data_IF_010568233823
#
_entry.id   IF_010568233823
#
_cell.length_a   1.000
_cell.length_b   1.000
_cell.length_c   1.000
_cell.angle_alpha   90.00
_cell.angle_beta   90.00
_cell.angle_gamma   90.00
#
_symmetry.space_group_name_H-M   'P 1'
#
loop_
_entity.id
_entity.type
_entity.pdbx_description
1 polymer ?
#
# COMPACT_ATOMS: atom_id res chain seq x y z
N UNK A 1 -11.52 -33.62 10.80
CA UNK A 1 -10.48 -33.37 10.72
C UNK A 1 -10.25 -33.11 9.41
N UNK A 2 -10.04 -31.59 8.86
CA UNK A 2 -10.13 -31.41 7.28
C UNK A 2 -8.44 -31.10 7.65
N UNK A 3 -7.83 -32.10 6.38
CA UNK A 3 -6.11 -31.38 6.48
C UNK A 3 -5.48 -31.36 5.24
N UNK A 4 -4.67 -30.37 5.14
CA UNK A 4 -4.29 -29.78 3.99
C UNK A 4 -2.78 -29.88 3.78
N UNK A 5 -1.95 -30.17 2.30
CA UNK A 5 -0.75 -29.92 2.16
C UNK A 5 -0.07 -28.76 2.64
N UNK A 6 -1.24 -27.84 1.96
CA UNK A 6 -0.85 -25.95 2.23
C UNK A 6 -2.13 -25.55 2.85
N UNK A 7 -2.09 -24.54 3.61
CA UNK A 7 -3.03 -23.56 4.28
C UNK A 7 -2.36 -22.21 4.01
N UNK A 8 -3.50 -21.28 3.39
CA UNK A 8 -3.00 -19.98 2.92
C UNK A 8 -3.71 -19.40 3.24
N UNK A 9 -3.58 -18.31 4.60
CA UNK A 9 -4.24 -17.12 5.05
C UNK A 9 -4.22 -15.53 4.77
N UNK A 10 -5.41 -15.31 3.54
CA UNK A 10 -5.61 -14.82 2.91
C UNK A 10 -5.47 -14.51 1.29
N UNK A 11 -6.42 -13.97 0.59
CA UNK A 11 -6.75 -14.17 -0.54
C UNK A 11 -6.32 -12.89 -1.99
N UNK A 12 -5.53 -11.87 -1.02
CA UNK A 12 -4.55 -11.01 -1.29
C UNK A 12 -3.47 -11.20 -2.64
N UNK A 13 -2.82 -10.45 -3.40
CA UNK A 13 -1.95 -11.04 -4.34
C UNK A 13 -1.11 -11.99 -3.60
N UNK A 14 -0.24 -12.01 -2.57
CA UNK A 14 0.50 -12.45 -1.94
C UNK A 14 -0.07 -13.77 -1.94
N UNK A 15 -0.88 -14.15 -1.78
CA UNK A 15 -1.90 -15.20 -1.01
C UNK A 15 -1.93 -15.98 -2.62
N UNK A 16 -2.60 -15.61 -3.82
CA UNK A 16 -2.83 -15.82 -5.04
C UNK A 16 -1.68 -15.97 -5.45
N UNK A 17 -0.72 -15.57 -5.38
CA UNK A 17 1.05 -15.54 -5.66
C UNK A 17 1.22 -17.53 -5.49
N UNK A 18 0.99 -17.30 -4.04
CA UNK A 18 1.66 -18.50 -3.61
C UNK A 18 0.77 -19.93 -3.82
N UNK A 19 -0.74 -19.24 -4.61
CA UNK A 19 -1.66 -20.71 -4.45
C UNK A 19 -1.34 -21.17 -5.88
N UNK A 20 -1.11 -19.79 -6.92
CA UNK A 20 -0.61 -20.50 -8.40
C UNK A 20 0.95 -21.03 -8.53
N UNK A 21 1.64 -20.42 -7.58
CA UNK A 21 2.88 -20.85 -7.39
C UNK A 21 3.04 -22.20 -7.18
N UNK A 22 2.31 -22.85 -6.44
CA UNK A 22 2.15 -24.37 -5.61
C UNK A 22 1.20 -24.97 -7.22
N UNK A 23 -0.05 -25.20 -7.46
CA UNK A 23 -0.46 -25.76 -7.73
C UNK A 23 -0.43 -25.38 -9.48
N UNK A 24 0.36 -24.68 -10.16
CA UNK A 24 1.07 -24.65 -11.50
C UNK A 24 2.12 -25.69 -11.63
N UNK A 25 3.15 -25.96 -10.74
CA UNK A 25 4.34 -26.47 -10.62
C UNK A 25 3.80 -27.84 -9.70
N UNK A 26 2.64 -28.25 -8.90
CA UNK A 26 2.61 -29.39 -7.96
C UNK A 26 0.97 -29.90 -8.51
N UNK A 27 0.61 -30.74 -9.41
CA UNK A 27 -0.60 -30.87 -9.94
C UNK A 27 -0.98 -31.84 -8.42
N UNK A 28 -2.14 -31.47 -7.89
CA UNK A 28 -2.74 -32.58 -6.98
C UNK A 28 -2.08 -31.62 -5.58
N UNK A 29 -1.38 -31.09 -5.22
CA UNK A 29 -1.25 -30.64 -4.22
C UNK A 29 -2.50 -29.98 -3.62
N UNK A 30 -3.28 -30.22 -2.21
CA UNK A 30 -3.99 -30.14 -1.69
C UNK A 30 -3.98 -28.92 -0.98
N UNK A 31 -4.60 -28.03 -1.31
CA UNK A 31 -4.41 -26.43 -0.98
C UNK A 31 -6.06 -25.57 -0.56
N UNK A 32 -5.96 -24.89 0.73
CA UNK A 32 -6.87 -24.18 1.36
C UNK A 32 -6.86 -22.95 1.62
N UNK A 33 -7.56 -22.21 1.14
CA UNK A 33 -7.02 -20.70 1.10
C UNK A 33 -7.91 -20.13 1.96
N UNK A 34 -8.05 -19.22 2.86
CA UNK A 34 -8.90 -18.66 4.29
C UNK A 34 -9.13 -17.42 3.87
N UNK A 35 -10.22 -16.59 3.38
CA UNK A 35 -10.18 -15.28 3.34
C UNK A 35 -11.59 -15.21 4.33
N UNK A 36 -11.01 -13.59 5.31
CA UNK A 36 -11.65 -13.05 6.43
C UNK A 36 -13.42 -12.72 5.82
N UNK A 37 -13.04 -11.78 5.21
CA UNK A 37 -14.13 -11.43 4.00
C UNK A 37 -14.63 -11.82 2.99
N UNK A 38 -16.27 -11.74 2.40
CA UNK A 38 -17.19 -12.40 1.81
C UNK A 38 -16.45 -12.70 0.37
N UNK A 39 -15.80 -11.75 -0.12
CA UNK A 39 -15.12 -11.74 -0.91
C UNK A 39 -13.59 -11.39 -0.86
N UNK A 40 -12.99 -12.24 -1.77
CA UNK A 40 -11.31 -12.03 -2.10
C UNK A 40 -10.76 -10.82 -2.83
N UNK A 41 -10.31 -9.94 -1.99
CA UNK A 41 -9.89 -8.64 -2.65
C UNK A 41 -8.43 -8.39 -2.28
N UNK A 42 -7.78 -7.98 -1.21
CA UNK A 42 -6.77 -7.44 -0.84
C UNK A 42 -6.38 -6.02 -1.44
N UNK A 43 -5.08 -6.02 -1.91
CA UNK A 43 -4.88 -4.77 -2.57
C UNK A 43 -5.17 -4.72 -4.18
N UNK A 44 -5.83 -6.04 -5.02
CA UNK A 44 -5.84 -5.95 -6.28
C UNK A 44 -7.23 -5.01 -6.39
N UNK A 45 -8.37 -4.97 -5.34
CA UNK A 45 -9.74 -4.52 -5.55
C UNK A 45 -9.65 -2.92 -4.93
N UNK A 46 -9.07 -2.17 -4.58
CA UNK A 46 -8.43 -0.76 -4.69
C UNK A 46 -8.22 -0.13 -5.58
N UNK A 47 -7.14 0.23 -6.40
CA UNK A 47 -6.97 1.23 -7.53
C UNK A 47 -5.86 -0.11 -8.51
N UNK A 48 -5.94 -1.36 -8.03
CA UNK A 48 -5.11 -2.27 -8.62
C UNK A 48 -3.82 -1.35 -9.88
N UNK A 49 -3.33 -0.50 -9.05
CA UNK A 49 -1.66 -0.35 -9.70
C UNK A 49 -0.93 -0.97 -9.68
N UNK A 50 -0.13 -1.40 -10.94
CA UNK A 50 1.09 -2.87 -10.92
C UNK A 50 2.08 -1.77 -10.98
N UNK A 51 2.95 -2.25 -10.73
CA UNK A 51 4.72 -1.81 -10.86
C UNK A 51 5.46 -2.78 -11.27
N UNK A 52 6.03 -2.64 -12.19
CA UNK A 52 7.29 -3.97 -12.67
C UNK A 52 8.51 -3.31 -13.11
N UNK A 53 9.20 -2.62 -11.57
CA UNK A 53 10.51 -2.52 -12.16
C UNK A 53 10.87 -2.27 -10.83
N UNK A 54 11.70 -2.58 -10.25
CA UNK A 54 13.01 -2.35 -9.11
C UNK A 54 13.60 -1.13 -8.70
N UNK A 55 13.30 -0.55 -7.66
CA UNK A 55 13.00 -1.49 -6.22
C UNK A 55 11.31 -1.05 -5.48
N UNK A 56 10.58 -0.75 -6.42
CA UNK A 56 9.81 -0.21 -6.10
C UNK A 56 8.59 -1.39 -5.99
N UNK A 57 8.41 -1.49 -4.48
CA UNK A 57 7.39 -2.25 -3.25
C UNK A 57 8.18 -3.60 -3.66
N UNK A 58 9.50 -3.82 -3.48
CA UNK A 58 10.69 -4.82 -2.74
C UNK A 58 12.05 -3.64 -1.99
N UNK A 59 11.22 -4.33 -0.70
CA UNK A 59 12.07 -3.85 0.29
C UNK A 59 13.35 -4.82 0.19
N UNK A 60 14.25 -3.65 0.24
CA UNK A 60 16.05 -3.92 0.19
C UNK A 60 16.72 -5.26 0.91
N UNK A 61 15.79 -4.74 2.13
CA UNK A 61 16.58 -5.76 3.23
C UNK A 61 15.73 -7.16 3.24
N UNK A 62 14.99 -7.80 1.81
CA UNK A 62 14.35 -8.87 1.79
C UNK A 62 14.60 -9.61 0.48
N UNK A 63 15.56 -8.54 -0.35
CA UNK A 63 14.92 -8.38 -1.73
C UNK A 63 16.49 -8.01 -2.45
N UNK A 64 17.61 -8.59 -3.18
CA UNK A 64 17.93 -7.89 -4.08
C UNK A 64 17.16 -7.83 -5.82
N UNK A 65 18.05 -7.20 -6.10
CA UNK A 65 17.56 -6.98 -7.70
C UNK A 65 17.45 -8.19 -8.20
N UNK A 66 17.89 -8.92 -8.42
CA UNK A 66 18.66 -9.74 -9.28
C UNK A 66 17.37 -10.90 -8.70
N UNK A 67 17.41 -11.34 -7.36
CA UNK A 67 16.21 -11.95 -6.90
C UNK A 67 14.55 -11.57 -7.52
N UNK A 68 14.41 -9.88 -7.26
CA UNK A 68 13.09 -9.19 -7.23
C UNK A 68 12.86 -9.18 -8.74
N UNK A 69 14.03 -8.84 -9.96
CA UNK A 69 13.70 -9.37 -11.67
C UNK A 69 13.20 -10.70 -11.54
N UNK A 70 14.02 -11.62 -11.13
CA UNK A 70 13.43 -12.78 -11.50
C UNK A 70 12.05 -13.12 -11.22
N UNK A 71 11.76 -12.78 -10.09
CA UNK A 71 9.98 -12.57 -9.65
C UNK A 71 9.15 -11.88 -10.69
N UNK A 72 9.71 -11.02 -11.09
CA UNK A 72 8.97 -9.99 -11.84
C UNK A 72 8.91 -10.36 -13.17
N UNK A 73 9.57 -10.89 -13.50
CA UNK A 73 9.29 -12.11 -15.07
C UNK A 73 8.00 -13.10 -14.71
N UNK A 74 8.51 -13.56 -13.83
CA UNK A 74 7.26 -14.41 -13.47
C UNK A 74 5.61 -13.95 -13.47
N UNK A 75 5.48 -12.68 -12.39
CA UNK A 75 4.57 -12.03 -12.24
C UNK A 75 4.08 -11.42 -13.87
N UNK A 76 5.01 -10.75 -14.48
CA UNK A 76 4.19 -10.25 -15.88
C UNK A 76 4.20 -11.24 -16.76
N UNK A 77 4.95 -12.14 -16.83
CA UNK A 77 4.33 -13.21 -17.70
C UNK A 77 2.72 -13.77 -17.51
N UNK A 78 2.50 -13.96 -15.94
CA UNK A 78 1.26 -14.67 -15.43
C UNK A 78 0.26 -13.67 -15.77
N UNK A 79 0.66 -12.39 -15.86
CA UNK A 79 -1.01 -11.36 -15.39
C UNK A 79 -1.20 -10.66 -16.46
N UNK A 80 0.05 -10.73 -17.69
CA UNK A 80 -0.03 -10.33 -18.86
C UNK A 80 -0.89 -8.76 -19.00
N UNK A 81 -0.09 -8.07 -18.07
CA UNK A 81 -0.41 -6.16 -17.58
C UNK A 81 -0.25 -5.39 -18.99
N UNK A 82 -1.48 -4.73 -19.36
CA UNK A 82 -1.08 -3.55 -20.13
C UNK A 82 -0.17 -2.72 -19.77
N UNK A 83 0.97 -2.66 -19.77
CA UNK A 83 1.84 -1.47 -19.84
C UNK A 83 1.55 -0.45 -20.23
N UNK A 84 1.13 1.05 -19.38
CA UNK A 84 1.04 2.69 -19.50
C UNK A 84 2.08 2.53 -20.16
N UNK A 85 2.06 3.21 -21.56
CA UNK A 85 2.79 4.41 -22.63
C UNK A 85 3.54 5.91 -21.21
N UNK A 86 4.14 6.80 -21.79
CA UNK A 86 5.10 7.23 -20.95
C UNK A 86 5.43 8.13 -21.89
N UNK A 87 5.06 9.58 -22.46
CA UNK A 87 5.57 10.45 -22.78
C UNK A 87 6.55 11.50 -21.99
N UNK A 88 7.36 12.41 -22.97
CA UNK A 88 8.13 13.39 -22.36
C UNK A 88 8.85 13.65 -21.10
N UNK A 89 9.01 12.30 -21.10
CA UNK A 89 9.63 11.78 -19.45
C UNK A 89 11.17 12.80 -19.20
N UNK A 90 11.67 12.55 -20.45
CA UNK A 90 13.20 13.08 -20.51
C UNK A 90 13.16 14.40 -20.23
N UNK A 91 12.47 15.59 -20.15
CA UNK A 91 12.59 16.62 -20.22
C UNK A 91 11.90 17.07 -18.32
N UNK A 92 11.21 16.20 -18.23
CA UNK A 92 10.85 16.29 -16.52
C UNK A 92 11.99 15.48 -15.53
N UNK A 93 12.45 14.62 -16.03
CA UNK A 93 13.93 13.91 -15.89
C UNK A 93 14.93 14.88 -15.63
N UNK A 94 15.29 15.67 -16.92
CA UNK A 94 16.58 16.55 -16.88
C UNK A 94 16.31 17.73 -15.75
N UNK A 95 14.65 18.00 -15.53
CA UNK A 95 14.18 19.42 -14.76
C UNK A 95 14.87 18.75 -13.28
N UNK A 96 14.19 17.49 -12.79
CA UNK A 96 14.45 16.87 -11.47
C UNK A 96 16.15 16.87 -10.88
N UNK A 97 16.60 16.26 -11.94
CA UNK A 97 18.27 16.11 -11.90
C UNK A 97 19.22 17.59 -11.84
N UNK A 98 18.83 18.57 -12.27
CA UNK A 98 19.48 19.49 -11.87
C UNK A 98 19.18 20.26 -10.52
N UNK A 99 17.53 19.74 -9.71
CA UNK A 99 17.61 20.69 -8.44
C UNK A 99 17.88 19.05 -7.41
N UNK A 100 18.66 17.87 -7.84
CA UNK A 100 18.80 17.22 -6.92
C UNK A 100 17.59 15.93 -6.96
N UNK A 101 16.80 16.23 -7.69
CA UNK A 101 15.26 15.01 -7.52
C UNK A 101 15.53 13.86 -8.53
N UNK A 102 15.29 12.79 -7.99
CA UNK A 102 14.99 11.99 -9.01
C UNK A 102 13.88 11.37 -9.26
N UNK A 103 13.20 11.48 -10.81
CA UNK A 103 11.98 11.26 -11.37
C UNK A 103 12.09 9.73 -11.83
N UNK A 104 11.80 8.87 -11.42
CA UNK A 104 11.81 7.37 -11.11
C UNK A 104 11.15 6.88 -12.62
N UNK A 105 11.40 6.39 -13.40
CA UNK A 105 10.79 5.42 -14.76
C UNK A 105 10.59 4.26 -14.74
N UNK A 106 9.17 4.09 -13.99
CA UNK A 106 8.33 2.53 -13.79
C UNK A 106 7.70 2.29 -14.78
N UNK A 107 7.67 0.66 -15.05
CA UNK A 107 7.06 0.32 -15.59
C UNK A 107 5.52 -0.07 -15.40
N UNK A 108 4.35 0.60 -15.81
CA UNK A 108 3.06 0.59 -14.91
C UNK A 108 1.51 -0.26 -15.41
N UNK A 109 1.10 -0.83 -14.79
CA UNK A 109 -0.35 -1.27 -15.25
C UNK A 109 -0.98 -0.53 -14.31
N UNK A 110 -2.35 -0.32 -14.83
CA UNK A 110 -3.06 0.11 -13.75
C UNK A 110 -4.79 -0.20 -14.29
N UNK A 111 -5.71 -0.74 -13.66
CA UNK A 111 -7.13 -1.12 -14.30
C UNK A 111 -8.33 -0.51 -13.50
N UNK A 112 -7.77 0.19 -12.42
CA UNK A 112 -8.81 0.96 -11.24
C UNK A 112 -9.48 -0.28 -10.71
N UNK A 113 -10.21 -0.16 -9.88
CA UNK A 113 -10.99 -0.69 -9.03
C UNK A 113 -11.96 -1.52 -9.41
N UNK A 114 -12.83 -0.99 -10.76
CA UNK A 114 -13.52 -2.20 -11.51
C UNK A 114 -12.67 -3.19 -12.24
N UNK A 115 -11.71 -3.08 -12.80
CA UNK A 115 -10.72 -3.76 -13.35
C UNK A 115 -10.39 -4.97 -12.76
N UNK A 116 -10.00 -4.32 -11.61
CA UNK A 116 -9.21 -5.22 -10.44
C UNK A 116 -10.25 -6.23 -9.42
N UNK A 117 -11.45 -5.84 -9.66
CA UNK A 117 -12.42 -6.56 -9.12
C UNK A 117 -12.50 -7.38 -10.48
N UNK A 118 -12.97 -7.49 -11.78
CA UNK A 118 -12.92 -8.80 -12.81
C UNK A 118 -11.90 -9.33 -12.85
N UNK A 119 -10.84 -8.96 -12.57
CA UNK A 119 -9.27 -9.69 -12.47
C UNK A 119 -9.50 -10.34 -11.21
N UNK A 120 -10.24 -10.03 -10.11
CA UNK A 120 -10.20 -11.22 -9.10
C UNK A 120 -11.00 -12.20 -9.04
N UNK A 121 -12.21 -12.06 -9.62
CA UNK A 121 -13.49 -13.29 -9.96
C UNK A 121 -12.39 -14.02 -11.03
N UNK A 122 -12.08 -13.58 -11.98
CA UNK A 122 -11.32 -14.15 -12.85
C UNK A 122 -9.94 -15.31 -12.06
N UNK A 123 -9.36 -14.79 -11.30
CA UNK A 123 -8.27 -15.60 -10.79
C UNK A 123 -8.60 -16.23 -9.75
N UNK A 124 -9.84 -16.34 -8.88
CA UNK A 124 -10.68 -17.20 -8.07
C UNK A 124 -11.09 -17.96 -8.80
N UNK A 125 -12.02 -17.87 -9.88
CA UNK A 125 -12.13 -19.37 -10.60
C UNK A 125 -10.86 -19.76 -10.92
N UNK A 126 -10.38 -19.15 -11.97
CA UNK A 126 -8.89 -20.49 -12.26
C UNK A 126 -8.59 -21.62 -11.11
N UNK A 127 -8.21 -20.96 -9.78
CA UNK A 127 -7.88 -21.38 -8.70
C UNK A 127 -9.02 -22.36 -8.26
N UNK A 128 -10.04 -22.34 -8.48
CA UNK A 128 -11.09 -23.34 -8.16
C UNK A 128 -10.57 -24.74 -9.18
N UNK A 129 -10.61 -23.97 -10.45
CA UNK A 129 -10.56 -25.22 -11.75
C UNK A 129 -9.21 -25.86 -11.44
N UNK A 130 -7.59 -25.59 -10.84
CA UNK A 130 -6.38 -26.31 -10.96
C UNK A 130 -7.01 -26.70 -9.38
N UNK A 131 -7.89 -26.66 -8.57
CA UNK A 131 -8.31 -27.92 -7.53
C UNK A 131 -8.22 -27.09 -6.34
N UNK A 132 -7.54 -25.97 -5.59
CA UNK A 132 -7.98 -25.39 -5.01
C UNK A 132 -9.13 -24.91 -4.10
N UNK A 133 -9.42 -25.27 -2.45
CA UNK A 133 -10.54 -24.65 -1.74
C UNK A 133 -10.34 -23.60 -1.31
N UNK A 134 -11.24 -22.76 -1.61
CA UNK A 134 -11.71 -21.63 -0.77
C UNK A 134 -12.68 -21.05 0.06
N UNK A 135 -12.52 -20.51 1.08
CA UNK A 135 -12.99 -20.09 2.41
C UNK A 135 -13.01 -18.84 2.89
N UNK A 136 -14.30 -18.33 1.84
CA UNK A 136 -14.35 -16.96 1.99
C UNK A 136 -15.47 -16.66 3.06
N UNK A 137 -15.43 -15.38 4.05
CA UNK A 137 -16.12 -15.10 5.05
C UNK A 137 -15.20 -15.98 6.36
N UNK A 138 -14.43 -16.95 6.67
CA UNK A 138 -13.81 -17.74 7.47
C UNK A 138 -12.65 -17.28 7.81
N UNK A 139 -12.57 -16.97 9.23
CA UNK A 139 -11.60 -16.06 10.01
C UNK A 139 -10.38 -17.13 10.88
N UNK A 140 -9.24 -16.73 10.62
CA UNK A 140 -7.94 -17.98 11.83
C UNK A 140 -7.94 -16.90 12.63
N UNK A 141 -7.83 -17.37 13.78
CA UNK A 141 -8.43 -17.06 15.21
C UNK A 141 -7.26 -17.45 16.05
N UNK A 142 -6.49 -18.67 15.96
CA UNK A 142 -5.86 -19.39 17.06
C UNK A 142 -4.43 -20.36 16.26
N UNK A 143 -3.19 -20.29 15.96
CA UNK A 143 -2.27 -21.10 15.51
C UNK A 143 -1.68 -21.71 17.00
N UNK A 144 -1.61 -23.10 16.34
CA UNK A 144 -0.20 -24.27 17.34
C UNK A 144 0.71 -24.34 16.24
N UNK A 145 1.54 -23.68 15.78
CA UNK A 145 2.66 -23.99 14.73
C UNK A 145 3.19 -25.13 15.37
N UNK A 146 3.77 -25.73 16.86
CA UNK A 146 4.20 -26.73 16.67
C UNK A 146 3.54 -28.80 16.58
N UNK A 147 2.30 -27.78 16.84
CA UNK A 147 1.29 -29.27 16.13
C UNK A 147 0.62 -29.09 14.63
N UNK A 148 0.90 -28.08 14.25
CA UNK A 148 1.00 -27.69 12.73
C UNK A 148 -0.93 -27.80 12.65
N UNK A 149 -1.42 -27.11 13.14
CA UNK A 149 -2.77 -26.55 13.32
C UNK A 149 -2.99 -25.61 13.69
N UNK A 150 -4.39 -24.94 13.10
CA UNK A 150 -5.09 -23.95 12.85
C UNK A 150 -6.52 -23.96 13.39
N UNK A 151 -7.12 -22.99 14.22
CA UNK A 151 -7.97 -22.89 14.25
C UNK A 151 -9.17 -21.87 13.70
N UNK A 152 -10.47 -21.83 13.21
CA UNK A 152 -10.81 -21.16 12.45
C UNK A 152 -12.57 -20.45 13.51
N UNK A 153 -13.05 -19.93 13.50
CA UNK A 153 -14.34 -19.30 14.24
C UNK A 153 -15.21 -20.98 14.10
N UNK A 154 -15.03 -21.46 12.51
CA UNK A 154 -15.81 -22.74 12.54
C UNK A 154 -15.30 -23.86 12.69
N UNK A 155 -14.26 -24.00 12.44
CA UNK A 155 -13.46 -25.64 12.58
C UNK A 155 -12.06 -25.66 12.91
N UNK A 156 -11.21 -26.32 13.08
CA UNK A 156 -9.62 -27.02 13.26
C UNK A 156 -9.48 -27.34 12.17
N UNK A 157 -8.40 -27.25 11.51
CA UNK A 157 -7.38 -27.23 10.58
C UNK A 157 -6.48 -27.95 10.85
N UNK A 158 -5.66 -29.24 9.95
CA UNK A 158 -4.18 -29.69 10.15
C UNK A 158 -3.58 -29.14 8.73
N UNK A 159 -2.10 -28.60 8.54
CA UNK A 159 -1.60 -28.00 7.77
C UNK A 159 -0.26 -29.06 7.74
N UNK A 160 0.58 -29.10 6.53
CA UNK A 160 1.88 -29.50 6.48
C UNK A 160 2.89 -28.45 6.47
N UNK A 161 2.15 -27.07 5.21
CA UNK A 161 2.43 -26.15 5.10
C UNK A 161 1.85 -25.08 5.56
N UNK A 162 2.15 -23.85 6.32
CA UNK A 162 1.14 -22.54 6.35
C UNK A 162 1.58 -21.12 5.71
N UNK A 163 0.66 -21.16 4.87
CA UNK A 163 1.40 -19.14 4.36
C UNK A 163 0.24 -17.97 5.18
N UNK A 164 1.07 -17.22 6.23
CA UNK A 164 0.33 -16.22 6.70
C UNK A 164 0.63 -15.16 5.41
N UNK A 165 -0.66 -14.44 4.88
CA UNK A 165 -0.70 -13.54 3.68
C UNK A 165 -1.98 -12.54 3.99
N UNK A 166 -2.27 -12.04 5.50
CA UNK A 166 -2.77 -11.39 5.78
C UNK A 166 -3.37 -9.70 4.91
N UNK A 167 -2.45 -9.59 4.84
CA UNK A 167 -2.02 -7.94 3.76
C UNK A 167 -1.94 -7.29 5.01
N UNK A 168 -1.52 -5.95 4.78
CA UNK A 168 -1.51 -4.75 5.29
C UNK A 168 -2.99 -4.80 6.53
N UNK A 169 -4.12 -4.93 6.25
CA UNK A 169 -4.98 -4.79 6.83
C UNK A 169 -4.67 -5.92 8.06
N UNK A 170 -3.99 -7.09 8.09
CA UNK A 170 -3.65 -7.78 8.73
C UNK A 170 -2.27 -8.25 9.81
N UNK A 171 -1.60 -6.86 9.38
CA UNK A 171 -0.31 -6.55 10.27
C UNK A 171 -0.63 -6.59 12.15
N UNK A 172 -1.41 -6.41 12.66
CA UNK A 172 -1.66 -6.54 14.03
C UNK A 172 -1.96 -7.85 14.65
N UNK A 173 -2.69 -8.38 13.97
CA UNK A 173 -2.48 -10.13 13.64
C UNK A 173 -1.26 -10.63 13.65
N UNK A 174 -0.79 -10.33 12.44
CA UNK A 174 0.68 -10.96 12.14
C UNK A 174 1.79 -10.81 13.32
N UNK A 175 1.66 -9.36 14.04
CA UNK A 175 2.59 -8.96 15.31
C UNK A 175 1.85 -10.13 16.75
N UNK A 176 0.22 -10.21 16.89
CA UNK A 176 0.18 -11.38 17.26
C UNK A 176 0.51 -12.80 17.71
N UNK A 177 0.33 -13.03 16.34
CA UNK A 177 1.17 -14.69 15.90
C UNK A 177 2.53 -14.32 16.38
N UNK A 178 3.40 -13.44 15.99
CA UNK A 178 4.67 -13.61 16.13
C UNK A 178 5.20 -13.29 17.69
N UNK A 179 4.29 -12.92 18.44
CA UNK A 179 4.44 -12.43 20.21
C UNK A 179 4.27 -13.84 20.59
N UNK A 180 2.55 -15.06 20.11
CA UNK A 180 2.28 -15.91 20.40
C UNK A 180 3.51 -17.06 20.07
N UNK A 181 4.23 -17.17 18.84
CA UNK A 181 4.78 -18.35 18.88
C UNK A 181 6.51 -17.86 18.74
N UNK A 182 6.56 -16.68 19.61
CA UNK A 182 8.13 -16.51 20.14
C UNK A 182 8.94 -16.11 18.85
N UNK A 183 8.18 -15.78 17.60
CA UNK A 183 9.16 -15.71 15.66
C UNK A 183 9.48 -14.00 16.19
N UNK A 184 11.05 -13.70 16.16
CA UNK A 184 11.44 -12.44 16.56
C UNK A 184 10.93 -11.42 14.90
N UNK A 185 10.55 -10.40 15.76
CA UNK A 185 10.72 -9.10 14.17
C UNK A 185 11.50 -8.21 14.87
N UNK A 186 11.51 -7.08 13.72
CA UNK A 186 11.86 -6.02 13.89
C UNK A 186 11.01 -5.04 13.59
N UNK A 187 10.90 -3.72 14.52
CA UNK A 187 10.21 -2.51 13.95
C UNK A 187 10.32 -1.63 11.99
N UNK A 188 9.60 -1.14 11.89
CA UNK A 188 9.65 -0.69 10.61
C UNK A 188 9.59 0.56 10.77
N UNK A 189 9.99 1.30 9.28
CA UNK A 189 9.83 2.86 9.16
C UNK A 189 7.87 3.07 9.11
N UNK A 190 7.94 4.32 9.29
CA UNK A 190 6.73 4.94 9.36
C UNK A 190 6.85 6.32 7.68
N UNK A 191 5.93 6.55 6.70
CA UNK A 191 5.53 7.44 5.95
C UNK A 191 4.71 8.68 6.47
N UNK A 192 4.80 9.56 6.90
CA UNK A 192 3.81 10.75 6.97
C UNK A 192 4.14 12.21 6.44
N UNK A 193 3.22 12.45 5.71
CA UNK A 193 2.72 13.70 5.25
C UNK A 193 1.28 13.85 4.61
N UNK A 194 1.00 14.58 3.40
CA UNK A 194 0.14 15.32 2.83
C UNK A 194 -0.49 14.58 1.71
N UNK A 195 -1.71 14.24 1.60
CA UNK A 195 -1.96 14.70 0.24
C UNK A 195 -2.84 15.69 -0.09
N UNK A 196 -2.05 15.77 -1.97
CA UNK A 196 -2.37 17.61 -2.40
C UNK A 196 -3.36 17.00 -3.40
N UNK A 197 -3.99 17.86 -3.94
CA UNK A 197 -5.35 17.87 -4.55
C UNK A 197 -5.32 19.02 -5.46
N UNK A 198 -5.39 19.04 -6.61
CA UNK A 198 -5.44 20.32 -7.79
C UNK A 198 -5.69 20.03 -9.41
N UNK A 199 -6.33 20.58 -9.86
CA UNK A 199 -6.17 20.64 -11.33
C UNK A 199 -5.23 20.19 -12.45
N UNK A 200 -5.44 19.16 -13.08
CA UNK A 200 -4.22 18.63 -13.93
C UNK A 200 -3.69 19.40 -14.84
N UNK A 201 -4.19 20.36 -15.17
CA UNK A 201 -3.64 21.81 -16.12
C UNK A 201 -2.41 21.67 -15.22
N UNK A 202 -2.11 21.79 -13.69
CA UNK A 202 -1.19 22.40 -12.83
C UNK A 202 -0.44 21.30 -12.42
N UNK A 203 -0.75 20.34 -13.07
CA UNK A 203 0.08 18.74 -12.82
C UNK A 203 0.10 18.14 -13.98
N UNK A 204 0.91 19.26 -15.03
CA UNK A 204 0.34 18.28 -16.76
C UNK A 204 1.04 17.01 -16.64
N UNK A 205 2.42 16.63 -15.81
CA UNK A 205 3.06 15.63 -16.00
C UNK A 205 1.84 14.17 -16.04
N UNK A 206 0.74 14.03 -15.10
CA UNK A 206 -0.03 13.14 -15.32
C UNK A 206 -0.61 12.74 -16.40
N UNK A 207 -0.67 13.84 -17.61
CA UNK A 207 -1.14 13.45 -18.84
C UNK A 207 0.04 12.55 -20.01
N UNK A 208 1.18 12.85 -19.09
CA UNK A 208 2.29 11.97 -19.72
C UNK A 208 2.67 11.20 -19.59
N UNK A 209 3.05 11.27 -18.12
CA UNK A 209 3.52 10.04 -17.49
C UNK A 209 1.95 10.26 -15.65
N UNK A 210 1.20 8.68 -16.10
CA UNK A 210 0.61 8.09 -15.10
C UNK A 210 1.33 7.96 -13.97
N UNK A 211 1.10 8.40 -12.90
CA UNK A 211 0.95 7.81 -11.71
C UNK A 211 2.80 8.57 -10.88
N UNK A 212 3.33 9.27 -11.44
CA UNK A 212 4.72 9.79 -11.40
C UNK A 212 5.65 9.76 -10.35
N UNK A 213 6.88 9.31 -10.18
CA UNK A 213 7.12 9.05 -8.86
C UNK A 213 8.47 9.69 -8.32
N UNK A 214 8.19 10.72 -7.73
CA UNK A 214 10.00 11.68 -7.55
C UNK A 214 10.43 11.49 -6.34
N UNK A 215 11.72 10.87 -5.63
CA UNK A 215 12.26 10.79 -5.12
C UNK A 215 13.04 12.32 -4.63
N UNK A 216 12.98 13.06 -3.65
CA UNK A 216 13.61 14.52 -2.83
C UNK A 216 14.76 14.05 -1.74
N UNK A 217 15.82 15.22 -1.98
CA UNK A 217 16.51 15.54 -0.72
C UNK A 217 15.41 14.67 0.66
N UNK A 218 16.50 14.48 1.90
CA UNK A 218 15.83 14.06 3.32
C UNK A 218 14.50 12.74 3.06
N UNK A 219 15.13 11.99 2.16
CA UNK A 219 13.88 10.81 2.33
C UNK A 219 12.44 11.23 2.08
N UNK A 220 12.36 12.02 1.55
CA UNK A 220 10.96 12.96 1.12
C UNK A 220 10.48 11.89 -0.48
N UNK A 221 8.73 11.79 -0.57
CA UNK A 221 8.98 11.16 -2.17
C UNK A 221 7.55 12.09 -2.85
N UNK A 222 7.07 11.84 -3.66
CA UNK A 222 5.67 11.42 -4.14
C UNK A 222 5.18 9.95 -3.98
N UNK A 223 3.52 10.23 -3.83
CA UNK A 223 3.12 8.67 -3.88
C UNK A 223 1.91 8.71 -4.65
N UNK A 224 1.52 7.01 -4.64
CA UNK A 224 0.13 7.06 -5.77
C UNK A 224 -0.56 8.46 -5.71
N UNK A 225 -0.43 8.69 -6.99
CA UNK A 225 -0.82 9.98 -8.05
C UNK A 225 -1.97 8.89 -8.78
N UNK A 226 -3.13 9.84 -8.46
CA UNK A 226 -4.51 9.62 -9.40
C UNK A 226 -4.54 10.92 -10.20
N UNK A 227 -5.32 10.71 -11.61
CA UNK A 227 -5.53 11.19 -12.88
C UNK A 227 -6.81 11.14 -13.15
N UNK A 228 -7.44 11.87 -13.74
CA UNK A 228 -9.20 11.68 -14.63
C UNK A 228 -10.03 11.72 -13.82
N UNK A 229 -10.05 11.05 -13.35
CA UNK A 229 -11.71 10.52 -12.02
C UNK A 229 -10.93 10.49 -10.73
N UNK A 230 -10.29 11.32 -10.30
CA UNK A 230 -9.01 11.30 -8.88
C UNK A 230 -10.01 11.81 -7.89
N UNK A 231 -10.18 11.20 -6.66
CA UNK A 231 -10.81 11.45 -5.54
C UNK A 231 -9.82 11.36 -4.17
N UNK A 232 -9.98 12.36 -3.80
CA UNK A 232 -9.32 11.82 -2.46
C UNK A 232 -10.42 11.67 -1.24
N UNK A 233 -10.13 10.09 -0.74
CA UNK A 233 -10.46 8.82 0.24
C UNK A 233 -10.34 9.31 1.74
N UNK A 234 -10.97 9.11 2.87
CA UNK A 234 -10.05 8.92 4.14
C UNK A 234 -10.37 7.32 4.88
N UNK A 235 -9.31 6.92 5.18
CA UNK A 235 -9.04 5.66 5.56
C UNK A 235 -9.08 5.68 7.52
N UNK A 236 -10.32 5.13 7.90
CA UNK A 236 -10.40 4.74 9.32
C UNK A 236 -9.35 3.62 9.92
N UNK A 237 -8.22 3.81 11.07
CA UNK A 237 -7.84 3.30 11.45
C UNK A 237 -8.11 3.03 13.14
N UNK A 238 -7.82 2.25 13.85
CA UNK A 238 -8.02 1.58 15.08
C UNK A 238 -9.39 0.93 15.52
N UNK A 239 -9.68 1.54 16.77
CA UNK A 239 -11.23 0.29 16.94
C UNK A 239 -12.03 0.81 18.16
N UNK A 240 -12.99 0.39 18.63
CA UNK A 240 -13.59 1.34 19.56
C UNK A 240 -12.69 1.52 21.30
N UNK A 241 -12.52 0.28 21.48
CA UNK A 241 -11.20 0.65 22.58
C UNK A 241 -10.13 1.36 22.58
N UNK A 242 -9.42 1.39 21.41
CA UNK A 242 -8.48 2.45 20.82
C UNK A 242 -8.30 3.61 20.54
N UNK A 243 -9.23 4.22 20.39
CA UNK A 243 -9.53 5.30 19.50
C UNK A 243 -9.84 5.06 18.00
N UNK A 244 -10.17 6.20 17.41
CA UNK A 244 -10.54 5.77 15.99
C UNK A 244 -9.32 7.27 15.72
N UNK A 245 -8.39 6.87 14.36
CA UNK A 245 -7.93 8.05 13.69
C UNK A 245 -7.90 7.56 12.38
N UNK A 246 -8.04 8.88 11.42
CA UNK A 246 -7.82 8.74 10.25
C UNK A 246 -6.79 9.13 9.24
N UNK A 247 -6.06 8.57 8.05
CA UNK A 247 -5.98 9.08 7.16
C UNK A 247 -6.39 9.23 5.76
N UNK A 248 -5.87 10.11 5.33
CA UNK A 248 -6.29 10.31 4.19
C UNK A 248 -5.76 9.33 2.31
N UNK A 249 -6.25 8.76 1.38
CA UNK A 249 -5.71 7.87 0.43
C UNK A 249 -6.32 8.72 -0.72
N UNK A 250 -6.04 8.36 -1.86
CA UNK A 250 -6.34 8.74 -3.44
C UNK A 250 -6.73 7.47 -4.50
N UNK A 251 -8.05 7.73 -5.12
CA UNK A 251 -8.41 6.73 -5.55
C UNK A 251 -8.89 7.22 -7.14
N UNK A 252 -8.66 6.28 -8.42
CA UNK A 252 -9.31 6.58 -8.65
C UNK A 252 -10.01 5.59 -9.87
N UNK A 253 -10.62 6.41 -10.58
CA UNK A 253 -12.28 4.89 -11.66
C UNK A 253 -11.52 5.15 -12.96
N UNK A 254 -11.59 4.06 -13.51
CA UNK A 254 -11.52 4.00 -14.72
C UNK A 254 -12.31 3.67 -15.78
N UNK A 255 -13.22 3.47 -15.56
CA UNK A 255 -15.35 3.43 -16.29
C UNK A 255 -16.05 3.65 -15.65
N UNK A 256 -16.43 3.46 -14.51
CA UNK A 256 -17.56 3.91 -13.88
C UNK A 256 -17.77 5.20 -13.22
N UNK A 257 -16.75 5.94 -13.10
CA UNK A 257 -16.88 8.03 -13.07
C UNK A 257 -16.33 8.49 -14.52
N UNK A 258 -17.30 9.46 -14.43
CA UNK A 258 -16.59 10.41 -15.56
C UNK A 258 -15.34 11.05 -14.87
N UNK A 259 -14.76 11.79 -16.09
CA UNK A 259 -13.55 12.50 -15.68
C UNK A 259 -13.73 13.96 -14.81
N UNK A 260 -12.90 14.04 -13.76
CA UNK A 260 -13.27 15.56 -13.04
C UNK A 260 -12.05 16.65 -13.37
N UNK A 261 -11.28 15.99 -14.26
CA UNK A 261 -10.16 17.00 -14.55
C UNK A 261 -9.24 17.79 -13.41
N UNK A 262 -9.45 16.87 -12.36
CA UNK A 262 -8.66 16.85 -10.84
C UNK A 262 -7.08 16.00 -10.67
N UNK A 263 -6.33 16.33 -10.19
CA UNK A 263 -5.52 15.42 -10.04
C UNK A 263 -4.59 15.10 -8.17
N UNK A 264 -4.66 13.98 -7.73
CA UNK A 264 -3.92 13.86 -6.26
C UNK A 264 -3.64 13.02 -6.49
N UNK A 265 -2.25 13.29 -5.36
CA UNK A 265 -1.44 12.40 -5.05
C UNK A 265 -0.48 12.94 -3.29
N UNK A 266 0.00 11.83 -2.84
CA UNK A 266 0.49 11.71 -1.52
C UNK A 266 2.52 12.84 -1.59
N UNK A 267 2.58 13.42 -1.04
CA UNK A 267 4.12 14.05 -0.77
C UNK A 267 4.25 13.89 0.69
N UNK A 268 4.95 12.78 1.44
CA UNK A 268 5.32 11.70 2.47
C UNK A 268 6.99 11.81 2.42
N UNK A 269 7.11 11.72 3.98
CA UNK A 269 8.47 12.08 4.51
C UNK A 269 8.58 10.61 5.15
N UNK A 270 9.63 10.03 5.03
CA UNK A 270 9.79 8.74 5.74
C UNK A 270 10.76 9.15 6.81
N UNK A 271 10.15 8.58 8.37
CA UNK A 271 10.60 8.92 9.70
C UNK A 271 11.37 7.97 9.96
N UNK A 272 12.33 8.22 10.36
CA UNK A 272 13.23 7.13 11.14
C UNK A 272 13.03 7.65 13.05
N UNK A 273 12.52 6.58 13.41
CA UNK A 273 12.65 6.87 15.12
C UNK A 273 13.82 6.81 15.72
N UNK A 274 13.65 7.78 16.84
CA UNK A 274 14.54 7.74 17.61
C UNK A 274 14.34 7.02 19.12
N UNK A 275 15.78 6.37 19.51
CA UNK A 275 15.29 5.12 20.64
C UNK A 275 14.85 5.97 21.93
N UNK A 276 14.17 5.77 23.16
CA UNK A 276 13.74 4.19 23.08
C UNK A 276 12.37 3.99 22.18
N UNK A 277 11.91 4.67 21.24
CA UNK A 277 10.58 4.66 20.75
C UNK A 277 11.22 3.35 19.40
N UNK A 278 10.62 2.58 19.81
CA UNK A 278 10.71 2.01 18.76
C UNK A 278 9.52 1.31 17.24
N UNK A 279 8.30 1.76 17.63
CA UNK A 279 7.20 1.33 17.08
C UNK A 279 6.74 2.64 16.26
N UNK A 280 6.83 2.40 14.81
CA UNK A 280 6.84 3.48 13.87
C UNK A 280 5.05 3.74 13.94
N UNK A 281 3.89 2.44 13.99
CA UNK A 281 2.54 2.26 14.87
C UNK A 281 2.20 3.09 15.64
N UNK A 282 2.79 3.26 16.89
CA UNK A 282 2.62 3.95 17.59
C UNK A 282 2.29 5.35 17.61
N UNK A 283 3.67 6.03 17.20
CA UNK A 283 4.29 7.08 16.41
C UNK A 283 3.49 7.61 15.76
N UNK A 284 2.64 6.73 14.66
CA UNK A 284 1.86 7.06 13.48
C UNK A 284 0.12 7.42 14.18
N UNK A 285 -0.21 6.54 15.41
CA UNK A 285 -1.91 6.58 16.13
C UNK A 285 -1.22 7.77 16.89
N UNK A 286 -0.33 7.82 17.80
CA UNK A 286 0.05 9.51 18.22
C UNK A 286 -0.48 10.70 16.82
N UNK A 287 0.01 10.63 16.00
CA UNK A 287 -0.01 11.49 14.88
C UNK A 287 -1.35 11.91 14.24
N UNK A 288 -2.14 10.50 14.31
CA UNK A 288 -3.32 10.75 13.28
C UNK A 288 -4.33 10.97 14.87
N UNK A 289 -4.20 10.72 16.00
CA UNK A 289 -5.25 11.08 17.33
C UNK A 289 -5.16 12.84 17.57
N UNK A 290 -3.73 13.27 17.21
CA UNK A 290 -3.76 14.79 17.28
C UNK A 290 -4.46 15.62 15.86
N UNK A 291 -4.48 14.68 14.53
CA UNK A 291 -5.27 15.38 13.87
C UNK A 291 -6.23 14.98 13.99
N UNK A 292 -6.96 14.13 13.97
CA UNK A 292 -8.28 13.60 14.89
C UNK A 292 -9.16 14.68 15.58
N UNK A 293 -7.97 14.93 16.75
CA UNK A 293 -8.66 15.63 17.72
C UNK A 293 -8.69 17.23 16.81
N UNK A 294 -7.68 17.68 16.52
CA UNK A 294 -8.16 19.33 15.89
C UNK A 294 -9.04 19.23 14.81
N UNK A 295 -9.40 18.41 13.82
CA UNK A 295 -10.11 18.18 12.97
C UNK A 295 -11.68 17.53 13.28
N UNK A 296 -12.06 17.81 14.61
CA UNK A 296 -13.30 17.19 15.35
C UNK A 296 -13.26 15.48 14.79
N UNK A 297 -13.08 14.64 14.59
CA UNK A 297 -12.72 13.13 14.21
C UNK A 297 -12.69 13.42 12.89
N UNK A 298 -12.01 14.36 11.71
CA UNK A 298 -11.75 14.49 10.63
C UNK A 298 -10.95 14.95 9.83
N UNK A 299 -10.24 14.16 9.06
CA UNK A 299 -8.84 14.76 8.36
C UNK A 299 -8.82 16.82 8.16
N UNK A 300 -7.83 16.92 8.40
CA UNK A 300 -7.63 18.61 7.99
C UNK A 300 -7.20 19.31 6.67
N UNK A 301 -7.85 20.03 5.93
CA UNK A 301 -7.67 20.48 4.74
C UNK A 301 -7.33 21.91 4.50
N UNK A 302 -6.33 22.19 3.77
CA UNK A 302 -5.60 24.06 4.03
C UNK A 302 -5.70 23.98 2.07
N UNK A 303 -5.87 25.29 1.90
CA UNK A 303 -5.63 25.78 0.81
C UNK A 303 -4.07 26.24 0.64
N UNK A 304 -2.96 26.06 -0.02
CA UNK A 304 -2.07 26.30 -0.21
C UNK A 304 -1.60 27.44 0.11
N UNK A 305 -2.81 28.74 -0.60
CA UNK A 305 -2.21 29.91 -0.17
C UNK A 305 -2.36 30.35 1.15
N UNK A 306 -3.56 29.52 1.63
CA UNK A 306 -3.28 30.25 3.20
C UNK A 306 -2.00 29.60 3.78
N UNK A 307 -1.92 28.42 3.94
CA UNK A 307 -0.32 27.93 4.61
C UNK A 307 0.44 28.45 3.92
N UNK A 308 0.59 28.90 2.67
CA UNK A 308 1.81 30.03 2.54
C UNK A 308 1.63 31.65 3.25
N UNK A 309 0.85 31.95 3.82
CA UNK A 309 0.36 33.14 4.58
C UNK A 309 0.53 32.64 5.87
N UNK A 310 0.72 31.70 6.34
CA UNK A 310 0.85 31.33 8.00
C UNK A 310 -0.72 31.31 8.36
N UNK A 311 -1.57 30.91 7.70
CA UNK A 311 -2.98 31.63 8.01
C UNK A 311 -3.89 29.96 7.79
N UNK A 312 -4.99 29.97 8.72
CA UNK A 312 -5.71 28.43 8.30
C UNK A 312 -6.93 28.85 7.39
N UNK A 313 -7.18 27.68 7.03
CA UNK A 313 -8.47 27.89 6.03
C UNK A 313 -9.28 27.38 6.78
N UNK A 314 -10.54 28.55 5.91
CA UNK A 314 -12.06 28.38 6.32
C UNK A 314 -12.90 27.77 5.77
N UNK A 315 -14.10 27.53 6.13
CA UNK A 315 -14.81 26.52 5.31
C UNK A 315 -15.42 27.47 4.05
N UNK A 316 -15.43 28.77 4.16
CA UNK A 316 -15.25 29.90 3.08
C UNK A 316 -13.85 29.80 1.92
N UNK A 317 -13.09 29.47 2.36
CA UNK A 317 -12.03 29.16 1.39
C UNK A 317 -12.10 27.88 0.89
N UNK A 318 -12.85 27.27 0.06
CA UNK A 318 -13.61 26.21 -0.36
C UNK A 318 -14.78 26.13 -0.62
N UNK A 319 -15.78 27.52 -1.10
CA UNK A 319 -16.63 27.69 -1.88
C UNK A 319 -16.95 28.98 -2.16
N UNK A 320 -17.54 29.12 -3.53
CA UNK A 320 -17.40 30.57 -4.13
C UNK A 320 -16.72 30.16 -5.55
N UNK A 321 -17.11 31.46 -6.01
CA UNK A 321 -16.41 31.43 -7.76
C UNK A 321 -14.79 32.46 -7.15
N UNK A 322 -14.39 32.55 -6.05
CA UNK A 322 -13.31 33.06 -6.17
C UNK A 322 -12.09 31.55 -6.01
N UNK A 323 -12.76 30.48 -6.01
CA UNK A 323 -11.76 29.45 -5.45
C UNK A 323 -12.05 28.14 -6.88
N UNK A 324 -11.13 27.49 -7.47
CA UNK A 324 -11.38 27.08 -9.11
C UNK A 324 -11.88 25.71 -9.01
N UNK A 325 -12.08 24.83 -7.93
CA UNK A 325 -12.84 23.75 -7.64
C UNK A 325 -12.91 23.69 -6.46
N UNK A 326 -14.11 22.53 -6.06
CA UNK A 326 -14.41 21.98 -4.61
C UNK A 326 -13.60 20.28 -4.07
N UNK A 327 -13.33 20.52 -3.08
CA UNK A 327 -12.74 19.69 -2.32
C UNK A 327 -13.14 18.21 -2.58
N UNK A 328 -12.54 16.77 -3.46
CA UNK A 328 -13.36 16.20 -3.59
C UNK A 328 -13.54 14.99 -1.73
N UNK A 329 -13.06 15.75 -0.91
CA UNK A 329 -12.83 14.83 0.51
C UNK A 329 -13.96 16.13 1.19
N UNK A 330 -15.18 16.52 0.60
CA UNK A 330 -15.65 18.04 1.52
C UNK A 330 -16.28 17.55 2.94
N UNK A 331 -15.86 16.17 3.30
CA UNK A 331 -16.23 16.20 4.92
C UNK A 331 -15.02 16.64 5.65
N UNK A 332 -13.71 17.04 5.30
CA UNK A 332 -12.90 17.17 5.68
C UNK A 332 -12.52 18.61 6.26
N UNK A 333 -12.09 18.73 7.50
CA UNK A 333 -12.20 20.32 8.10
C UNK A 333 -11.09 20.86 7.78
N UNK A 334 -11.53 22.57 7.29
CA UNK A 334 -10.67 23.35 7.21
C UNK A 334 -10.09 23.62 8.40
N UNK A 335 -8.92 23.94 8.16
CA UNK A 335 -7.81 23.95 9.51
C UNK A 335 -6.62 24.46 8.75
N UNK A 336 -5.52 24.63 10.32
CA UNK A 336 -4.10 24.92 10.10
C UNK A 336 -3.24 23.51 10.00
N UNK A 337 -2.71 22.73 9.39
CA UNK A 337 -1.81 21.55 9.30
C UNK A 337 -0.70 22.06 10.07
N UNK A 338 0.04 23.16 10.20
CA UNK A 338 0.87 23.55 11.01
C UNK A 338 0.51 23.33 12.53
N UNK A 339 -0.54 23.65 12.79
CA UNK A 339 -1.26 23.20 14.29
C UNK A 339 -0.82 21.34 14.60
N UNK A 340 -0.80 20.50 13.55
CA UNK A 340 -0.75 19.14 14.03
C UNK A 340 0.81 18.54 13.49
N UNK A 341 0.75 19.10 12.48
CA UNK A 341 2.16 17.81 11.79
C UNK A 341 3.73 18.49 12.34
N UNK A 342 4.59 17.10 13.03
CA UNK A 342 5.77 18.11 13.10
C UNK A 342 6.47 19.06 12.35
N UNK A 343 7.21 19.70 12.86
CA UNK A 343 7.69 20.85 11.76
C UNK A 343 8.89 20.13 10.97
N UNK A 344 9.45 18.82 11.55
CA UNK A 344 10.47 18.40 10.77
C UNK A 344 9.75 17.57 9.12
N UNK A 345 8.49 17.61 9.72
CA UNK A 345 8.13 16.63 8.57
C UNK A 345 7.20 17.84 7.52
N UNK A 346 6.90 18.85 8.71
CA UNK A 346 5.98 19.74 7.29
C UNK A 346 7.17 20.82 6.75
N UNK A 347 7.93 21.24 7.18
CA UNK A 347 9.27 21.53 6.44
C UNK A 347 9.86 20.38 5.56
N UNK A 348 10.17 19.11 5.77
CA UNK A 348 10.48 18.54 4.37
C UNK A 348 9.45 18.44 3.06
N UNK A 349 7.43 18.13 3.57
CA UNK A 349 7.10 18.30 2.68
C UNK A 349 6.70 19.54 1.85
N UNK A 350 6.69 20.99 2.44
CA UNK A 350 6.60 21.90 2.03
C UNK A 350 8.06 22.56 0.87
N UNK A 351 9.46 21.86 1.14
CA UNK A 351 10.79 21.63 0.81
C UNK A 351 10.36 21.01 -0.79
N UNK A 352 9.63 19.90 -0.61
CA UNK A 352 9.43 18.55 -1.49
C UNK A 352 8.48 19.24 -2.67
N UNK A 353 7.41 20.02 -2.20
CA UNK A 353 5.90 20.59 -2.89
C UNK A 353 7.25 22.09 -3.58
N UNK A 354 8.00 22.76 -3.07
CA UNK A 354 8.72 23.33 -3.38
C UNK A 354 9.61 22.93 -4.94
N UNK A 355 10.11 22.21 -4.44
CA UNK A 355 11.21 21.27 -5.42
C UNK A 355 10.53 20.74 -7.44
N UNK A 356 9.28 20.38 -6.63
CA UNK A 356 8.34 19.89 -7.48
C UNK A 356 7.43 20.95 -8.46
N UNK A 357 7.38 21.65 -7.71
CA UNK A 357 6.75 23.76 -8.59
C UNK A 357 7.70 24.06 -9.79
N UNK A 358 9.07 23.58 -9.43
CA UNK A 358 10.29 23.46 -10.26
C UNK A 358 10.15 22.66 -11.21
N UNK A 359 9.60 21.61 -11.02
CA UNK A 359 9.96 20.51 -12.08
C UNK A 359 8.71 20.58 -12.92
N UNK A 360 7.30 20.18 -12.09
CA UNK A 360 6.55 20.85 -12.84
C UNK A 360 5.53 21.96 -12.51
N UNK A 361 5.90 23.36 -13.03
CA UNK A 361 5.54 24.59 -12.86
C UNK A 361 3.19 24.51 -12.48
N UNK A 362 3.38 24.82 -11.49
CA UNK A 362 1.94 25.31 -10.88
C UNK A 362 0.78 24.93 -10.47
N UNK A 363 1.86 23.73 -9.30
CA UNK A 363 1.61 23.07 -8.34
C UNK A 363 1.38 23.85 -7.07
N UNK A 364 1.75 25.17 -6.82
CA UNK A 364 1.94 25.97 -6.02
C UNK A 364 0.71 27.05 -5.81
N UNK A 365 -0.01 26.98 -6.77
CA UNK A 365 -1.47 27.55 -6.80
C UNK A 365 -1.75 27.90 -6.00
N UNK A 366 -2.08 28.85 -5.02
CA UNK A 366 -2.79 29.31 -4.52
C UNK A 366 -4.33 28.22 -3.84
N UNK A 367 -4.75 27.66 -4.97
CA UNK A 367 -6.14 27.03 -4.76
C UNK A 367 -6.17 24.96 -4.55
N UNK A 368 -4.57 25.05 -4.77
CA UNK A 368 -4.53 23.81 -4.67
C UNK A 368 -4.99 23.46 -3.19
N UNK A 369 -4.90 22.46 -2.75
CA UNK A 369 -5.24 21.89 -1.14
C UNK A 369 -4.67 20.76 -1.05
N UNK A 370 -3.76 21.11 0.37
CA UNK A 370 -3.32 19.76 1.19
C UNK A 370 -4.42 19.30 2.01
N UNK A 371 -4.40 18.06 2.06
CA UNK A 371 -5.12 17.11 3.75
C UNK A 371 -4.40 16.56 4.24
N UNK A 372 -4.61 16.67 5.48
CA UNK A 372 -3.50 16.17 7.04
C UNK A 372 -4.62 15.13 7.84
N UNK A 373 -3.50 14.01 8.02
CA UNK A 373 -2.70 13.24 7.51
C UNK A 373 -2.77 12.45 6.86
N UNK A 374 -1.63 12.26 5.42
CA UNK A 374 -1.39 10.86 5.17
C UNK A 374 -0.19 10.10 5.55
N UNK A 375 -0.89 8.79 6.40
CA UNK A 375 0.37 7.76 6.63
C UNK A 375 0.12 6.60 6.38
N UNK A 376 1.43 6.27 6.04
CA UNK A 376 1.74 4.85 5.45
C UNK A 376 2.41 3.99 6.02
N UNK A 377 2.16 3.15 6.68
CA UNK A 377 2.22 1.92 7.94
C UNK A 377 3.37 0.85 7.48
N UNK A 378 3.95 0.60 8.22
CA UNK A 378 4.67 -0.33 7.16
C UNK A 378 4.43 -1.37 8.39
N UNK A 379 4.42 -3.03 7.96
CA UNK A 379 4.33 -4.04 8.88
C UNK A 379 5.94 -4.14 9.68
N UNK A 380 5.53 -4.52 10.81
CA UNK A 380 6.78 -5.21 11.12
C UNK A 380 7.41 -6.68 10.61
N UNK A 381 8.89 -6.26 10.47
CA UNK A 381 9.39 -7.37 9.87
C UNK A 381 10.19 -8.73 10.28
N UNK A 382 9.18 -10.10 10.40
CA UNK A 382 9.85 -10.66 11.12
C UNK A 382 11.56 -11.22 10.85
N UNK A 383 12.00 -12.15 11.23
CA UNK A 383 13.41 -12.69 11.10
C UNK A 383 13.33 -14.05 10.21
N UNK A 384 13.37 -14.39 9.36
CA UNK A 384 13.23 -15.17 8.53
C UNK A 384 14.51 -16.26 8.70
N UNK A 385 14.12 -17.27 8.16
CA UNK A 385 15.64 -18.87 8.75
C UNK A 385 15.96 -18.93 7.51
N UNK A 386 15.42 -18.41 6.30
CA UNK A 386 16.00 -18.80 5.06
C UNK A 386 15.50 -17.30 3.80
N UNK A 387 15.70 -17.91 2.60
CA UNK A 387 15.42 -16.62 1.81
C UNK A 387 14.24 -16.81 1.18
N UNK A 388 13.49 -17.87 1.44
CA UNK A 388 11.92 -17.92 0.95
C UNK A 388 10.77 -17.32 2.43
N UNK A 389 11.55 -16.88 3.00
CA UNK A 389 10.29 -16.18 4.25
C UNK A 389 9.94 -17.16 5.35
N UNK A 390 10.45 -18.37 5.35
CA UNK A 390 10.45 -19.03 6.30
C UNK A 390 10.54 -18.16 7.90
N UNK A 391 9.73 -18.68 8.69
CA UNK A 391 9.83 -17.93 9.77
C UNK A 391 9.99 -19.16 11.03
N UNK A 392 9.44 -20.31 10.73
CA UNK A 392 9.24 -21.45 11.44
C UNK A 392 9.17 -22.85 10.15
N UNK A 393 9.62 -24.08 11.67
CA UNK A 393 9.07 -24.93 10.11
C UNK A 393 8.22 -24.80 10.09
N UNK A 394 7.87 -25.16 8.16
CA UNK A 394 6.56 -25.17 7.49
C UNK A 394 5.99 -23.94 7.48
N UNK A 395 6.08 -22.68 8.19
CA UNK A 395 5.75 -21.39 8.41
C UNK A 395 6.04 -20.08 7.75
N UNK A 396 5.11 -19.64 6.73
CA UNK A 396 5.80 -18.54 6.14
C UNK A 396 4.96 -17.10 6.47
N UNK A 397 5.28 -16.10 6.39
CA UNK A 397 5.09 -14.94 6.28
C UNK A 397 5.46 -14.33 5.18
N UNK A 398 4.69 -13.82 4.38
CA UNK A 398 4.51 -13.16 3.18
C UNK A 398 3.99 -11.85 2.84
N UNK A 399 4.30 -10.80 1.69
CA UNK A 399 3.25 -9.82 1.77
C UNK A 399 3.59 -8.42 2.32
N UNK A 400 2.34 -7.52 2.04
CA UNK A 400 2.67 -5.93 2.57
C UNK A 400 2.17 -6.29 4.22
N UNK A 401 1.86 -7.03 4.92
CA UNK A 401 1.54 -7.49 6.13
C UNK A 401 2.59 -8.13 6.77
N UNK A 402 3.77 -8.64 6.41
CA UNK A 402 4.82 -9.15 7.18
C UNK A 402 6.04 -8.45 6.43
N UNK A 403 5.84 -7.24 5.82
CA UNK A 403 7.19 -6.12 5.46
C UNK A 403 7.64 -6.46 4.46
N UNK A 404 7.76 -7.58 3.77
CA UNK A 404 8.28 -8.61 2.83
C UNK A 404 7.53 -8.10 1.40
N UNK A 405 6.63 -6.61 0.85
CA UNK A 405 6.46 -6.31 -0.26
C UNK A 405 6.28 -5.25 0.15
N UNK A 406 5.69 -4.73 -0.88
CA UNK A 406 4.54 -3.17 -1.25
C UNK A 406 3.90 -3.12 -2.68
N UNK A 407 2.71 -3.58 -2.51
CA UNK A 407 1.73 -3.28 -3.12
C UNK A 407 1.80 -4.70 -4.12
N UNK A 408 1.20 -4.88 -5.53
CA UNK A 408 0.21 -5.80 -5.87
C UNK A 408 1.70 -7.04 -6.41
N UNK A 409 2.23 -6.29 -7.34
CA UNK A 409 3.44 -6.95 -7.86
C UNK A 409 4.39 -8.02 -7.26
N UNK A 410 5.16 -7.04 -5.92
CA UNK A 410 5.71 -7.58 -5.13
C UNK A 410 5.65 -8.09 -3.89
N UNK A 411 3.93 -7.95 -3.77
CA UNK A 411 2.99 -9.04 -2.64
C UNK A 411 2.84 -10.18 -3.44
N UNK A 412 2.66 -10.47 -5.34
CA UNK A 412 2.29 -11.90 -5.88
C UNK A 412 4.09 -12.51 -5.49
N UNK A 413 4.83 -11.45 -6.18
CA UNK A 413 6.70 -12.18 -6.04
C UNK A 413 6.87 -12.94 -4.76
N UNK A 414 6.10 -12.02 -3.20
CA UNK A 414 6.76 -12.71 -2.23
C UNK A 414 5.96 -13.65 -1.97
N UNK A 415 4.66 -14.31 -2.51
CA UNK A 415 3.56 -15.37 -2.42
C UNK A 415 4.31 -16.73 -3.75
N UNK A 416 5.14 -16.24 -4.64
CA UNK A 416 6.16 -17.59 -5.45
C UNK A 416 7.08 -17.84 -4.78
N UNK A 417 7.80 -16.78 -4.09
CA UNK A 417 9.30 -16.86 -3.33
C UNK A 417 8.79 -18.31 -2.32
N UNK A 418 8.06 -18.03 -1.35
CA UNK A 418 7.24 -18.70 -0.21
C UNK A 418 6.73 -20.25 -1.01
N UNK A 419 6.36 -20.20 -2.03
CA UNK A 419 6.10 -21.15 -3.04
C UNK A 419 6.75 -21.86 -3.45
N UNK A 420 8.46 -21.58 -3.66
CA UNK A 420 9.39 -21.99 -4.09
C UNK A 420 10.30 -22.45 -2.74
N UNK A 421 10.02 -22.16 -1.79
CA UNK A 421 10.49 -22.76 -0.52
C UNK A 421 9.97 -24.11 0.01
N UNK A 422 8.84 -23.82 -0.41
CA UNK A 422 7.56 -25.10 0.21
C UNK A 422 8.26 -26.20 -1.11
N UNK A 423 8.40 -26.13 -1.96
CA UNK A 423 8.57 -27.16 -3.50
C UNK A 423 10.10 -27.73 -3.04
N UNK A 424 11.17 -26.58 -3.04
CA UNK A 424 12.15 -27.32 -2.69
C UNK A 424 12.44 -28.19 -1.62
N UNK A 425 11.74 -27.83 -0.47
CA UNK A 425 11.62 -28.71 1.06
C UNK A 425 11.19 -29.91 0.58
N UNK A 426 10.24 -29.84 -0.12
CA UNK A 426 9.25 -31.64 -0.33
C UNK A 426 10.14 -32.54 -1.45
N UNK A 427 11.17 -31.60 -2.01
CA UNK A 427 11.85 -32.74 -3.14
C UNK A 427 13.35 -33.25 -2.60
N UNK A 428 13.74 -32.76 -1.68
CA UNK A 428 14.46 -33.86 -0.60
C UNK A 428 13.95 -34.94 -0.01
#
# INVERSE_FOLDING_TARGET
MNQYDVVIVGSGPAGLGAAFGLLERRPGISILILEKNQVSSGGLRNDCKMNFTWPIGFPEACWTADQAGHYLEQVEAFLIPRIMDKKNVGVYRQRAEKLGVNLLEIRQSHLGTDGGLELIKTLVERLKVLGATISLGEKMTRLDAVGKTLCTEEREIRYTDLILAPGRGGFAFLQEIMNQTGIPYRDNIVDIGVRIETREERYPIVRDYYDPKFLFPKKTRTFCTNSRSAYVVQERYGDQESGHWYSVNGHSWSASRPENGLTNFAMLKTVALTAPLASGQSYARMLGMQAALLGGGRPIMQRVGDFRLGKRSFAESFTGDLYDFEPTLPSSTPGDIALSAPAKILNAIWNGMKLLDSIVPGLLHPSTIMYYPEIKLYANRPVFLDNHFQTAEGLYLVGDGAGTSRGITAAWASGLRAADGILGTRSL
#
